data_IF_718358918947
#
_entry.id   IF_718358918947
#
_cell.length_a   1.000
_cell.length_b   1.000
_cell.length_c   1.000
_cell.angle_alpha   90.00
_cell.angle_beta   90.00
_cell.angle_gamma   90.00
#
_symmetry.space_group_name_H-M   'P 1'
#
loop_
_entity.id
_entity.type
_entity.pdbx_description
1 polymer ?
#
# COMPACT_ATOMS: atom_id res chain seq x y z
N UNK A 1 40.98 -31.97 32.13
CA UNK A 1 40.77 -30.22 31.87
C UNK A 1 40.82 -30.63 30.90
N UNK A 2 39.74 -30.88 29.78
CA UNK A 2 39.19 -30.41 28.57
C UNK A 2 37.73 -30.03 28.06
N UNK A 3 37.99 -28.53 28.74
CA UNK A 3 36.49 -27.88 28.65
C UNK A 3 36.64 -27.86 26.91
N UNK A 4 35.87 -28.65 26.11
CA UNK A 4 35.44 -28.80 24.31
C UNK A 4 34.11 -27.82 25.10
N UNK A 5 34.37 -26.27 25.07
CA UNK A 5 33.03 -24.83 24.25
C UNK A 5 33.18 -25.49 22.71
N UNK A 6 31.73 -25.85 22.76
CA UNK A 6 30.76 -26.24 21.60
C UNK A 6 30.74 -24.70 21.24
N UNK A 7 31.27 -24.24 19.68
CA UNK A 7 31.06 -23.07 18.95
C UNK A 7 29.75 -22.40 19.62
N UNK A 8 29.85 -21.12 19.81
CA UNK A 8 28.66 -19.95 19.82
C UNK A 8 27.63 -19.98 18.37
N UNK A 9 27.23 -21.10 18.08
CA UNK A 9 26.28 -21.49 16.63
C UNK A 9 25.10 -20.11 16.52
N UNK A 10 23.93 -20.10 18.02
CA UNK A 10 23.29 -19.37 17.67
C UNK A 10 23.56 -17.44 17.93
N UNK A 11 24.91 -17.65 18.65
CA UNK A 11 25.16 -15.85 18.62
C UNK A 11 25.89 -15.65 17.25
N UNK A 12 26.54 -16.40 16.42
CA UNK A 12 27.07 -16.84 14.95
C UNK A 12 25.66 -16.01 14.13
N UNK A 13 24.71 -16.97 13.82
CA UNK A 13 23.62 -16.81 13.39
C UNK A 13 22.87 -15.39 13.53
N UNK A 14 22.53 -14.81 14.43
CA UNK A 14 22.10 -13.80 15.02
C UNK A 14 22.73 -12.33 14.83
N UNK A 15 24.22 -12.24 14.45
CA UNK A 15 25.20 -11.82 14.24
C UNK A 15 24.55 -11.55 12.39
N UNK A 16 25.40 -12.84 11.90
CA UNK A 16 25.19 -12.97 10.30
C UNK A 16 23.68 -12.08 9.84
N UNK A 17 22.55 -12.38 10.64
CA UNK A 17 21.25 -11.71 10.49
C UNK A 17 21.40 -10.21 10.43
N UNK A 18 21.54 -9.84 11.63
CA UNK A 18 21.76 -8.54 11.72
C UNK A 18 22.81 -7.63 10.79
N UNK A 19 23.98 -8.48 10.42
CA UNK A 19 24.47 -7.61 9.74
C UNK A 19 24.02 -7.75 8.05
N UNK A 20 23.17 -8.50 7.25
CA UNK A 20 22.01 -9.15 6.34
C UNK A 20 21.03 -7.59 6.83
N UNK A 21 20.69 -7.29 7.69
CA UNK A 21 19.07 -6.40 7.84
C UNK A 21 20.09 -4.87 7.39
N UNK A 22 21.33 -5.22 8.30
CA UNK A 22 21.96 -3.88 8.41
C UNK A 22 22.38 -3.21 6.86
N UNK A 23 23.05 -4.25 6.39
CA UNK A 23 23.29 -3.76 4.34
C UNK A 23 21.83 -3.22 4.00
N UNK A 24 21.14 -4.15 4.12
CA UNK A 24 19.52 -3.51 3.59
C UNK A 24 18.68 -2.31 3.82
N UNK A 25 19.12 -2.13 4.85
CA UNK A 25 18.37 -1.02 6.13
C UNK A 25 19.55 0.02 4.66
N UNK A 26 21.01 -0.15 4.84
CA UNK A 26 21.80 0.66 4.45
C UNK A 26 21.44 1.25 2.80
N UNK A 27 21.31 0.25 2.09
CA UNK A 27 20.85 0.31 0.67
C UNK A 27 19.77 1.11 0.38
N UNK A 28 18.51 0.29 1.24
CA UNK A 28 17.14 0.76 1.43
C UNK A 28 17.00 2.57 1.53
N UNK A 29 17.78 3.02 2.62
CA UNK A 29 18.39 4.16 2.52
C UNK A 29 18.47 4.89 1.61
N UNK A 30 19.65 4.61 0.99
CA UNK A 30 20.42 5.63 -0.02
C UNK A 30 19.14 5.76 -1.36
N UNK A 31 18.52 4.60 -1.86
CA UNK A 31 17.40 4.30 -2.65
C UNK A 31 16.29 5.02 -2.14
N UNK A 32 15.74 5.43 -1.04
CA UNK A 32 14.66 6.23 -0.35
C UNK A 32 15.15 7.59 -0.86
N UNK A 33 16.29 8.08 -0.37
CA UNK A 33 16.79 9.38 -0.49
C UNK A 33 17.08 9.98 -1.98
N UNK A 34 17.66 9.11 -2.96
CA UNK A 34 18.06 9.20 -4.51
C UNK A 34 15.88 10.00 -4.95
N UNK A 35 14.94 8.33 -4.35
CA UNK A 35 13.63 8.92 -5.30
C UNK A 35 12.94 10.28 -4.37
N UNK A 36 13.21 10.34 -3.46
CA UNK A 36 12.73 11.70 -2.60
C UNK A 36 13.00 12.51 -3.38
N UNK A 37 14.58 12.98 -3.57
CA UNK A 37 15.42 13.94 -3.82
C UNK A 37 14.64 14.00 -5.83
N UNK A 38 14.22 13.47 -6.44
CA UNK A 38 13.81 13.15 -7.64
C UNK A 38 12.36 13.37 -7.38
N UNK A 39 11.34 12.80 -6.32
CA UNK A 39 10.00 13.06 -6.07
C UNK A 39 9.77 15.16 -5.89
N UNK A 40 10.92 15.71 -5.26
CA UNK A 40 11.11 17.14 -5.08
C UNK A 40 11.30 17.73 -6.01
N UNK A 41 11.88 17.30 -7.28
CA UNK A 41 12.60 18.06 -8.34
C UNK A 41 11.71 18.00 -9.25
N UNK A 42 10.76 16.72 -9.23
CA UNK A 42 9.85 16.72 -10.16
C UNK A 42 8.30 17.63 -9.52
N UNK A 43 8.12 17.89 -7.94
CA UNK A 43 7.43 18.69 -7.68
C UNK A 43 7.52 20.45 -7.66
N UNK A 44 8.75 21.27 -7.68
CA UNK A 44 9.11 22.19 -8.01
C UNK A 44 8.91 22.53 -9.08
N UNK A 45 9.49 21.63 -10.51
CA UNK A 45 9.02 21.14 -12.15
C UNK A 45 8.21 21.67 -12.27
N UNK A 46 6.65 20.73 -11.64
CA UNK A 46 5.43 21.04 -11.46
C UNK A 46 4.91 22.82 -11.38
N UNK A 47 5.60 23.23 -10.35
CA UNK A 47 5.17 24.90 -9.78
C UNK A 47 5.61 25.33 -11.18
N UNK A 48 6.76 25.31 -11.58
CA UNK A 48 7.32 26.39 -12.74
C UNK A 48 6.51 26.47 -13.95
N UNK A 49 6.04 24.91 -14.16
CA UNK A 49 5.19 24.63 -15.20
C UNK A 49 4.12 25.41 -14.97
N UNK A 50 3.25 25.26 -13.74
CA UNK A 50 2.24 26.46 -13.56
C UNK A 50 2.42 27.69 -13.47
N UNK A 51 3.85 27.98 -13.31
CA UNK A 51 3.88 29.50 -13.60
C UNK A 51 4.31 30.04 -14.83
N UNK A 52 4.58 28.93 -15.89
CA UNK A 52 5.20 28.87 -17.44
C UNK A 52 3.39 29.25 -18.02
N UNK A 53 2.19 27.86 -17.68
CA UNK A 53 0.94 28.45 -17.82
C UNK A 53 0.31 29.40 -18.24
N UNK A 54 0.46 30.04 -16.47
CA UNK A 54 0.00 31.47 -16.06
C UNK A 54 0.31 32.44 -17.06
N UNK A 55 1.90 32.50 -17.54
CA UNK A 55 2.78 33.32 -18.09
C UNK A 55 2.03 33.37 -19.58
N UNK A 56 1.50 31.82 -20.31
CA UNK A 56 1.34 31.23 -21.79
C UNK A 56 -0.41 32.25 -21.91
N UNK A 57 -1.19 31.91 -20.93
CA UNK A 57 -2.11 32.11 -20.71
C UNK A 57 -2.55 33.48 -20.92
N UNK A 58 -1.34 34.49 -20.09
CA UNK A 58 -1.78 36.13 -20.11
C UNK A 58 -1.05 36.50 -21.55
N UNK A 59 -0.06 35.80 -21.93
CA UNK A 59 0.43 36.40 -23.66
C UNK A 59 -0.40 35.91 -24.31
N UNK A 60 -1.28 35.09 -24.57
CA UNK A 60 -2.45 34.37 -25.29
C UNK A 60 -3.71 35.50 -25.30
N UNK A 61 -4.37 35.43 -24.12
CA UNK A 61 -5.80 36.02 -23.71
C UNK A 61 -5.59 37.64 -23.21
N UNK A 62 -4.50 37.73 -22.56
CA UNK A 62 -4.64 39.47 -22.78
C UNK A 62 -3.95 39.93 -23.38
N UNK A 63 -2.47 39.71 -23.93
CA UNK A 63 -1.91 40.82 -24.58
C UNK A 63 -2.10 40.62 -26.19
N UNK A 64 -2.98 39.52 -26.70
CA UNK A 64 -2.89 38.64 -28.02
C UNK A 64 -1.55 38.36 -28.86
N UNK A 65 -0.48 38.68 -27.99
CA UNK A 65 0.79 37.92 -28.91
C UNK A 65 1.08 36.88 -29.32
N UNK A 66 0.32 35.89 -28.88
CA UNK A 66 0.64 34.42 -28.67
C UNK A 66 -0.88 33.97 -29.37
N UNK A 67 -0.65 33.03 -30.50
CA UNK A 67 -2.01 32.51 -30.66
C UNK A 67 -2.38 31.60 -29.33
N UNK A 68 -3.67 31.39 -29.22
CA UNK A 68 -4.24 30.85 -27.71
C UNK A 68 -4.22 29.42 -27.35
N UNK A 69 -3.51 28.49 -29.00
CA UNK A 69 -3.32 27.53 -29.07
C UNK A 69 -2.58 27.02 -28.18
N UNK A 70 -1.35 28.30 -27.60
CA UNK A 70 0.14 27.65 -27.66
C UNK A 70 -0.43 27.32 -25.99
N UNK A 71 -1.37 27.35 -25.56
CA UNK A 71 -1.56 27.28 -23.80
C UNK A 71 -1.65 25.85 -23.44
N UNK A 72 -2.15 25.09 -24.68
CA UNK A 72 -1.88 23.26 -24.65
C UNK A 72 -0.30 22.71 -24.63
N UNK A 73 0.33 23.66 -24.78
CA UNK A 73 1.95 22.90 -24.67
C UNK A 73 2.22 23.08 -23.27
N UNK A 74 2.44 23.85 -22.46
CA UNK A 74 2.76 24.09 -21.29
C UNK A 74 2.08 22.92 -20.60
N UNK A 75 0.27 23.01 -20.75
CA UNK A 75 -0.46 22.33 -20.16
C UNK A 75 -0.57 20.71 -19.97
N UNK A 76 -0.34 20.56 -22.24
CA UNK A 76 0.24 19.08 -21.71
C UNK A 76 1.62 18.62 -20.94
N UNK A 77 2.98 19.58 -21.41
CA UNK A 77 3.77 19.22 -19.99
C UNK A 77 3.61 19.39 -18.62
N UNK A 78 2.75 20.28 -18.14
CA UNK A 78 2.28 19.71 -16.55
C UNK A 78 1.54 18.86 -16.22
N UNK A 79 1.02 18.20 -17.37
CA UNK A 79 -0.19 16.39 -16.90
C UNK A 79 1.37 15.43 -17.12
N UNK A 80 2.01 15.56 -18.30
CA UNK A 80 3.33 14.59 -18.18
C UNK A 80 4.37 14.61 -16.48
N UNK A 81 4.36 15.70 -16.26
CA UNK A 81 4.96 16.16 -15.01
C UNK A 81 4.06 15.54 -13.97
N UNK A 82 3.18 15.57 -13.57
CA UNK A 82 2.02 15.02 -12.73
C UNK A 82 1.74 13.40 -12.65
N UNK A 83 1.87 12.60 -14.05
CA UNK A 83 2.07 11.53 -14.02
C UNK A 83 3.71 11.13 -13.79
N UNK A 84 4.45 11.80 -14.23
CA UNK A 84 5.88 11.40 -13.51
C UNK A 84 6.24 10.87 -12.31
N UNK A 85 5.45 12.78 -11.70
CA UNK A 85 6.02 12.87 -10.14
C UNK A 85 5.31 11.62 -9.36
N UNK A 86 4.05 11.52 -9.74
CA UNK A 86 2.47 10.15 -9.17
C UNK A 86 3.51 8.91 -9.40
N UNK A 87 4.30 8.62 -10.46
CA UNK A 87 5.54 7.43 -10.23
C UNK A 87 6.51 7.65 -9.78
N UNK A 88 7.21 8.67 -9.24
CA UNK A 88 8.30 8.84 -8.53
C UNK A 88 7.78 8.37 -7.20
N UNK A 89 6.75 9.38 -6.51
CA UNK A 89 5.88 9.20 -5.39
C UNK A 89 5.73 7.44 -4.90
N UNK A 90 5.19 6.78 -5.89
CA UNK A 90 5.34 5.39 -5.69
C UNK A 90 6.32 4.53 -5.52
N UNK A 91 7.55 5.12 -6.14
CA UNK A 91 9.14 4.43 -6.10
C UNK A 91 9.59 4.79 -4.43
N UNK A 92 9.04 6.38 -4.13
CA UNK A 92 9.94 6.97 -2.78
C UNK A 92 8.82 5.96 -1.63
N UNK A 93 7.94 5.27 -1.78
CA UNK A 93 7.02 4.61 -1.17
C UNK A 93 7.54 3.32 -0.67
N UNK A 94 7.65 2.96 -1.97
CA UNK A 94 7.93 1.58 -1.98
C UNK A 94 9.28 1.18 -1.60
N UNK A 95 10.38 1.94 -1.86
CA UNK A 95 11.81 2.01 -1.26
C UNK A 95 11.30 2.59 0.29
N UNK A 96 10.96 3.55 1.10
CA UNK A 96 10.15 3.30 2.61
C UNK A 96 9.62 2.30 3.03
N UNK A 97 8.93 1.51 2.38
CA UNK A 97 8.84 0.47 2.84
C UNK A 97 9.49 -0.82 3.06
N UNK A 98 10.24 -0.59 1.99
CA UNK A 98 11.99 -1.90 1.73
C UNK A 98 12.99 -1.55 3.06
N UNK A 99 12.73 -0.17 3.49
CA UNK A 99 13.68 0.34 4.91
C UNK A 99 12.81 -0.45 6.33
N UNK A 100 11.57 -0.31 6.30
CA UNK A 100 11.18 -0.35 7.16
C UNK A 100 10.97 -1.61 7.49
N UNK A 101 10.94 -2.59 6.37
CA UNK A 101 11.07 -3.85 6.71
C UNK A 101 12.34 -4.71 6.99
N UNK A 102 13.84 -3.93 7.02
CA UNK A 102 15.28 -4.38 7.49
C UNK A 102 14.83 -3.28 8.92
N UNK A 103 14.30 -2.35 9.09
CA UNK A 103 14.38 -1.65 10.02
C UNK A 103 13.68 -2.63 11.79
N UNK A 104 12.68 -2.86 10.87
CA UNK A 104 11.93 -4.08 11.90
C UNK A 104 12.88 -5.41 12.12
N UNK A 105 13.38 -6.08 10.94
CA UNK A 105 13.82 -6.85 11.20
C UNK A 105 15.52 -6.82 12.38
N UNK A 106 16.14 -6.01 11.97
CA UNK A 106 16.97 -5.36 12.84
C UNK A 106 16.88 -5.11 14.20
N UNK A 107 15.60 -4.49 14.49
CA UNK A 107 14.85 -4.27 15.73
C UNK A 107 14.50 -5.43 16.76
N UNK A 108 13.85 -6.35 16.11
CA UNK A 108 13.75 -7.89 16.43
C UNK A 108 15.02 -8.35 16.86
N UNK A 109 16.11 -8.05 15.76
CA UNK A 109 17.38 -8.92 16.26
C UNK A 109 18.43 -8.58 17.50
N UNK A 110 18.22 -7.19 17.42
CA UNK A 110 18.66 -6.27 18.69
C UNK A 110 17.87 -6.36 19.65
N UNK A 111 16.58 -7.37 19.90
CA UNK A 111 15.82 -6.68 21.16
C UNK A 111 15.21 -5.61 21.36
N UNK A 112 14.80 -4.79 20.24
CA UNK A 112 13.99 -3.56 20.39
C UNK A 112 12.95 -3.13 19.74
N UNK A 113 12.14 -4.47 19.78
CA UNK A 113 11.27 -4.82 18.95
C UNK A 113 9.43 -3.88 19.66
N UNK A 114 9.29 -3.93 20.96
CA UNK A 114 8.30 -3.95 22.21
C UNK A 114 8.05 -2.29 21.24
N UNK A 115 6.78 -2.10 21.52
CA UNK A 115 5.97 -1.17 20.70
C UNK A 115 6.13 -0.37 19.10
N UNK A 116 6.73 -1.80 18.52
CA UNK A 116 6.47 -1.39 16.72
C UNK A 116 5.94 -2.13 15.93
N UNK A 117 4.73 -3.15 16.36
CA UNK A 117 4.11 -3.91 15.77
C UNK A 117 2.42 -4.28 16.68
N UNK A 118 2.17 -4.87 16.02
CA UNK A 118 0.50 -5.51 16.68
C UNK A 118 1.23 -6.18 17.72
N UNK A 119 0.71 -5.59 18.83
CA UNK A 119 0.80 -6.30 20.34
C UNK A 119 -0.21 -7.29 20.22
N UNK A 120 -1.14 -7.81 19.43
CA UNK A 120 -2.68 -8.65 19.81
C UNK A 120 -3.21 -8.67 20.49
N UNK A 121 -3.85 -7.16 21.50
CA UNK A 121 -4.10 -7.15 22.42
C UNK A 121 -5.92 -8.23 22.66
N UNK A 122 -6.17 -8.03 21.27
CA UNK A 122 -7.98 -8.63 20.97
C UNK A 122 -7.68 -9.36 20.95
N UNK A 123 -6.76 -10.50 21.17
CA UNK A 123 -6.43 -11.95 21.16
C UNK A 123 -5.91 -12.15 23.48
N UNK A 124 -6.32 -11.23 23.78
CA UNK A 124 -5.85 -11.13 25.56
C UNK A 124 -6.70 -11.62 26.30
N UNK A 125 -6.94 -13.01 26.24
CA UNK A 125 -8.14 -13.69 27.65
C UNK A 125 -6.89 -14.25 29.14
N UNK A 126 -7.42 -13.10 30.12
CA UNK A 126 -7.13 -13.26 31.33
C UNK A 126 -7.52 -14.77 31.93
N UNK A 127 -8.06 -15.24 31.07
CA UNK A 127 -8.43 -16.71 31.70
C UNK A 127 -7.68 -17.61 31.51
N UNK A 128 -6.73 -17.53 30.31
CA UNK A 128 -6.43 -18.31 29.72
C UNK A 128 -5.18 -19.24 30.62
N UNK A 129 -4.57 -20.37 30.68
CA UNK A 129 -3.77 -21.24 31.44
C UNK A 129 -2.82 -20.63 32.04
N UNK A 130 -1.75 -20.07 30.88
CA UNK A 130 -0.63 -19.58 30.40
C UNK A 130 -0.48 -17.89 29.76
N UNK A 131 -1.21 -17.61 29.22
CA UNK A 131 -1.16 -16.60 28.35
C UNK A 131 -0.78 -15.05 29.01
N UNK A 132 -1.41 -15.16 29.98
CA UNK A 132 -0.64 -14.14 30.82
C UNK A 132 0.65 -14.24 31.70
N UNK A 133 0.89 -15.42 32.03
CA UNK A 133 2.47 -15.85 32.30
C UNK A 133 3.80 -15.48 31.56
N UNK A 134 3.20 -15.94 30.13
CA UNK A 134 4.28 -16.20 29.69
C UNK A 134 4.11 -14.88 28.70
N UNK A 135 3.57 -13.64 28.65
CA UNK A 135 3.11 -12.61 28.20
C UNK A 135 3.57 -12.60 26.79
N UNK A 136 1.94 -13.15 26.48
CA UNK A 136 1.92 -14.03 24.89
C UNK A 136 1.50 -12.88 24.03
N UNK A 137 0.54 -11.83 25.01
CA UNK A 137 -0.12 -10.75 23.74
C UNK A 137 0.12 -9.08 24.94
N UNK A 138 0.21 -7.93 24.14
CA UNK A 138 0.20 -6.90 24.70
C UNK A 138 2.01 -6.07 24.12
N UNK A 139 1.90 -5.06 25.14
CA UNK A 139 3.24 -4.34 24.38
C UNK A 139 4.63 -5.43 25.15
N UNK A 140 5.17 -5.29 23.82
CA UNK A 140 6.77 -6.36 24.26
C UNK A 140 6.58 -7.95 24.52
N UNK A 141 5.08 -8.40 23.72
CA UNK A 141 4.86 -9.26 23.85
C UNK A 141 5.23 -10.77 23.08
N UNK A 142 5.51 -11.83 23.21
CA UNK A 142 5.80 -13.00 21.93
C UNK A 142 4.95 -12.56 20.77
N UNK A 143 3.97 -12.54 20.83
CA UNK A 143 3.04 -12.26 19.73
C UNK A 143 3.60 -11.32 18.62
N UNK A 144 3.98 -9.55 19.94
CA UNK A 144 4.60 -8.57 19.14
C UNK A 144 5.63 -9.04 18.22
N UNK A 145 6.63 -9.72 18.94
CA UNK A 145 8.01 -10.04 17.89
C UNK A 145 7.73 -10.85 17.33
N UNK A 146 6.68 -11.96 17.10
CA UNK A 146 6.40 -12.93 16.08
C UNK A 146 6.14 -12.16 14.67
N UNK A 147 4.95 -11.44 14.99
CA UNK A 147 3.86 -10.59 14.26
C UNK A 147 4.44 -10.04 12.77
N UNK A 148 4.88 -10.58 11.74
CA UNK A 148 4.62 -10.34 10.77
C UNK A 148 3.99 -10.60 9.57
N UNK A 149 2.89 -10.86 10.20
CA UNK A 149 1.74 -11.33 9.07
C UNK A 149 1.06 -10.02 8.38
N UNK A 150 0.55 -11.08 7.22
CA UNK A 150 0.08 -9.71 6.21
C UNK A 150 -1.23 -9.56 5.94
N UNK A 151 -1.92 -10.49 6.55
CA UNK A 151 -3.06 -11.02 6.57
C UNK A 151 -4.15 -11.13 8.17
N UNK A 152 -5.43 -10.73 8.23
CA UNK A 152 -5.84 -10.40 9.75
C UNK A 152 -5.97 -12.15 9.71
N UNK A 153 -6.43 -13.10 8.88
CA UNK A 153 -6.45 -14.77 9.00
C UNK A 153 -5.08 -15.52 9.13
N UNK A 154 -3.98 -14.81 8.79
CA UNK A 154 -2.77 -14.91 8.93
C UNK A 154 -2.41 -14.82 10.56
N UNK A 155 -2.93 -13.74 11.25
CA UNK A 155 -2.86 -13.01 12.49
C UNK A 155 -3.45 -14.03 13.48
N UNK A 156 -5.07 -14.12 13.08
CA UNK A 156 -5.39 -15.25 13.54
C UNK A 156 -4.82 -16.29 14.37
N UNK A 157 -4.06 -17.00 13.01
CA UNK A 157 -3.55 -18.09 13.15
C UNK A 157 -2.58 -18.13 13.89
N UNK A 158 -1.72 -17.26 13.97
CA UNK A 158 -0.77 -17.27 14.86
C UNK A 158 -0.47 -17.13 16.27
N UNK A 159 -2.08 -16.31 16.45
CA UNK A 159 -2.40 -16.15 17.78
C UNK A 159 -3.30 -17.59 18.37
N UNK A 160 -3.67 -18.72 17.65
CA UNK A 160 -3.77 -19.68 17.86
C UNK A 160 -3.02 -20.56 18.22
N UNK A 161 -1.83 -20.60 17.19
CA UNK A 161 -0.90 -21.49 17.36
C UNK A 161 -0.05 -21.20 18.51
N UNK A 162 -0.39 -19.77 19.23
CA UNK A 162 0.72 -19.98 20.78
C UNK A 162 -0.23 -19.88 21.55
N UNK A 163 -1.79 -20.41 21.41
CA UNK A 163 -2.69 -19.99 22.41
C UNK A 163 -2.61 -21.97 22.57
N UNK A 164 -2.39 -22.28 21.74
CA UNK A 164 -2.82 -23.74 21.50
C UNK A 164 -1.95 -25.10 20.72
N UNK A 165 -1.30 -25.72 21.22
CA UNK A 165 -0.33 -26.76 20.53
C UNK A 165 -0.94 -27.80 19.98
N UNK A 166 -0.26 -28.07 19.11
CA UNK A 166 -0.80 -28.35 17.83
C UNK A 166 0.20 -30.38 18.42
N UNK A 167 0.06 -31.54 17.66
CA UNK A 167 0.36 -32.38 17.31
C UNK A 167 1.76 -32.51 16.90
N UNK A 168 3.02 -33.12 17.41
CA UNK A 168 4.11 -32.98 17.10
C UNK A 168 4.29 -33.14 15.64
N UNK A 169 4.18 -34.02 14.93
CA UNK A 169 4.09 -34.24 13.47
C UNK A 169 3.50 -33.05 12.44
N UNK A 170 1.91 -31.96 13.18
CA UNK A 170 1.95 -30.71 12.29
C UNK A 170 3.48 -29.97 12.56
N UNK A 171 3.57 -30.03 14.03
CA UNK A 171 4.86 -28.86 14.59
C UNK A 171 5.91 -29.05 14.00
N UNK A 172 6.47 -30.35 13.73
CA UNK A 172 7.90 -30.85 12.29
C UNK A 172 7.11 -30.11 11.32
N UNK A 173 6.23 -30.34 10.27
CA UNK A 173 5.59 -29.93 9.53
C UNK A 173 6.11 -28.66 9.09
N UNK A 174 5.30 -27.98 10.08
CA UNK A 174 5.75 -26.36 9.82
C UNK A 174 7.04 -25.47 10.06
N UNK A 175 8.34 -26.38 11.15
CA UNK A 175 9.62 -26.34 11.19
C UNK A 175 10.34 -26.20 9.95
N UNK A 176 10.03 -27.59 9.31
CA UNK A 176 10.60 -27.78 8.01
C UNK A 176 9.99 -26.79 7.00
N UNK A 177 8.38 -26.26 6.81
CA UNK A 177 8.13 -25.23 5.94
C UNK A 177 9.12 -23.62 7.03
N UNK A 178 9.21 -23.15 7.70
CA UNK A 178 10.24 -22.12 8.15
C UNK A 178 11.49 -22.37 8.05
N UNK A 179 12.34 -23.76 7.95
CA UNK A 179 13.50 -23.80 7.89
C UNK A 179 13.87 -23.64 5.85
N UNK A 180 12.91 -24.19 4.94
CA UNK A 180 13.02 -23.60 4.00
C UNK A 180 12.75 -21.99 3.30
N UNK A 181 12.00 -21.28 4.15
CA UNK A 181 11.60 -20.34 3.73
C UNK A 181 13.01 -18.95 4.85
N UNK A 182 13.67 -19.47 5.64
CA UNK A 182 14.72 -18.74 6.11
C UNK A 182 15.42 -17.70 5.36
N UNK A 183 16.25 -19.23 4.58
CA UNK A 183 17.57 -18.42 3.52
C UNK A 183 16.64 -17.75 2.36
N UNK A 184 15.38 -17.65 2.05
CA UNK A 184 14.78 -16.72 1.00
C UNK A 184 14.38 -15.61 1.44
N UNK A 185 15.47 -14.47 2.08
CA UNK A 185 14.97 -13.11 2.08
C UNK A 185 14.05 -12.25 1.21
N UNK A 186 14.57 -12.48 -0.07
CA UNK A 186 13.77 -11.56 -1.11
C UNK A 186 12.48 -12.61 -1.25
N UNK A 187 12.31 -13.62 -1.32
CA UNK A 187 10.85 -13.71 -0.94
C UNK A 187 9.75 -13.68 -0.27
N UNK A 188 10.65 -13.22 1.16
CA UNK A 188 10.24 -12.70 2.76
C UNK A 188 9.94 -11.23 2.46
N UNK A 189 10.70 -10.58 1.68
CA UNK A 189 10.74 -9.40 1.30
C UNK A 189 9.52 -8.66 -0.15
N UNK A 190 9.54 -9.45 -0.69
CA UNK A 190 8.06 -9.41 -1.31
C UNK A 190 6.84 -9.67 -0.97
N UNK A 191 6.84 -10.73 -0.12
CA UNK A 191 5.91 -11.14 0.50
C UNK A 191 5.36 -9.68 1.55
N UNK A 192 6.42 -8.86 2.49
CA UNK A 192 6.06 -8.28 3.07
C UNK A 192 5.85 -6.76 2.10
N UNK A 193 6.07 -6.36 0.75
CA UNK A 193 5.59 -5.96 -0.18
C UNK A 193 4.68 -5.40 -0.72
N UNK A 194 3.85 -7.08 -0.91
CA UNK A 194 2.69 -7.40 -1.43
C UNK A 194 1.80 -6.66 -0.61
N UNK A 195 1.52 -7.29 0.77
CA UNK A 195 0.73 -6.51 1.75
C UNK A 195 0.96 -5.94 2.77
N UNK A 196 -0.14 -5.04 3.31
CA UNK A 196 0.28 -3.94 4.18
C UNK A 196 0.47 -4.70 5.66
N UNK A 197 0.99 -4.14 6.58
CA UNK A 197 1.17 -4.63 8.15
C UNK A 197 -0.26 -5.02 8.14
N UNK A 198 -0.76 -6.33 8.58
CA UNK A 198 -2.02 -6.59 8.77
C UNK A 198 -2.97 -5.78 10.33
N UNK A 199 -3.08 -4.68 10.09
CA UNK A 199 -3.98 -3.70 10.87
C UNK A 199 -5.55 -3.37 11.30
N UNK A 200 -6.32 -4.24 10.71
CA UNK A 200 -7.64 -4.23 10.95
C UNK A 200 -8.55 -5.43 10.57
N UNK A 201 -8.96 -5.88 11.99
CA UNK A 201 -9.81 -7.01 11.85
C UNK A 201 -11.25 -6.51 11.36
N UNK A 202 -11.49 -5.27 11.33
CA UNK A 202 -12.31 -4.23 10.18
C UNK A 202 -12.73 -4.90 9.07
N UNK A 203 -11.31 -4.61 8.49
CA UNK A 203 -11.17 -4.98 7.13
C UNK A 203 -12.07 -6.52 6.57
N UNK A 204 -11.39 -7.53 7.42
CA UNK A 204 -12.16 -8.90 6.96
C UNK A 204 -13.68 -8.75 7.61
N UNK A 205 -14.34 -8.47 8.40
CA UNK A 205 -15.50 -7.67 8.57
C UNK A 205 -16.18 -7.11 7.47
N UNK A 206 -15.49 -6.09 7.01
CA UNK A 206 -15.88 -5.44 5.98
C UNK A 206 -16.44 -5.99 4.46
N UNK A 207 -15.42 -6.88 4.13
CA UNK A 207 -15.27 -7.57 3.22
C UNK A 207 -16.31 -8.75 3.18
N UNK A 208 -16.84 -9.55 4.50
CA UNK A 208 -17.85 -10.46 4.30
C UNK A 208 -18.88 -9.49 4.18
N UNK A 209 -19.57 -8.56 4.75
CA UNK A 209 -20.38 -7.51 4.92
C UNK A 209 -20.32 -6.90 3.64
N UNK A 210 -19.30 -6.75 2.70
CA UNK A 210 -20.04 -6.07 1.22
C UNK A 210 -20.67 -7.40 0.92
N UNK A 211 -19.55 -8.83 0.97
CA UNK A 211 -19.93 -9.84 0.13
C UNK A 211 -21.29 -10.51 -0.12
N UNK A 212 -21.75 -10.02 1.01
CA UNK A 212 -23.28 -10.71 1.68
C UNK A 212 -24.59 -9.42 1.11
N UNK A 213 -23.58 -8.68 1.16
CA UNK A 213 -24.91 -6.98 0.62
C UNK A 213 -25.38 -7.10 -0.59
N UNK A 214 -26.42 -6.79 -1.08
CA UNK A 214 -27.15 -6.70 -2.05
C UNK A 214 -26.65 -6.08 -3.24
N UNK A 215 -26.44 -6.26 -4.25
CA UNK A 215 -25.87 -5.75 -5.43
C UNK A 215 -26.67 -4.06 -5.72
N UNK A 216 -26.23 -3.17 -5.20
CA UNK A 216 -26.76 -1.65 -5.00
C UNK A 216 -26.45 -1.29 -7.02
N UNK A 217 -27.29 -1.61 -7.46
CA UNK A 217 -27.65 -1.55 -9.26
C UNK A 217 -27.91 0.28 -9.37
N UNK A 218 -26.51 0.84 -9.65
CA UNK A 218 -27.05 1.97 -9.84
C UNK A 218 -27.74 2.03 -11.81
N UNK A 219 -28.83 2.77 -11.75
CA UNK A 219 -29.47 2.88 -13.34
C UNK A 219 -28.13 3.50 -14.56
N UNK A 220 -28.22 2.66 -15.57
CA UNK A 220 -27.63 2.65 -16.68
C UNK A 220 -27.38 3.58 -17.31
N UNK A 221 -28.49 4.57 -17.33
CA UNK A 221 -28.66 6.16 -17.56
C UNK A 221 -27.49 6.67 -17.05
N UNK A 222 -26.81 6.65 -15.75
CA UNK A 222 -25.64 7.57 -14.76
C UNK A 222 -24.31 7.77 -15.90
N UNK A 223 -24.13 6.53 -16.60
CA UNK A 223 -23.04 6.23 -17.08
C UNK A 223 -23.08 7.66 -18.34
N UNK A 224 -23.76 7.39 -19.10
CA UNK A 224 -23.88 8.59 -20.24
C UNK A 224 -24.50 9.75 -19.62
N UNK A 225 -25.22 9.85 -18.68
CA UNK A 225 -25.12 11.41 -18.35
C UNK A 225 -23.89 11.73 -17.83
N UNK A 226 -22.91 11.28 -16.81
CA UNK A 226 -21.97 11.51 -16.60
C UNK A 226 -20.69 11.78 -17.90
N UNK A 227 -21.00 10.45 -18.81
CA UNK A 227 -20.05 10.75 -19.61
C UNK A 227 -20.43 11.87 -20.75
N UNK A 228 -21.49 12.62 -20.93
CA UNK A 228 -22.16 13.76 -22.04
C UNK A 228 -21.90 14.90 -20.99
N UNK A 229 -21.81 14.83 -19.86
CA UNK A 229 -21.49 16.08 -18.90
C UNK A 229 -19.59 16.19 -19.21
N UNK A 230 -19.13 15.24 -18.89
CA UNK A 230 -18.01 15.37 -19.03
C UNK A 230 -17.44 16.02 -20.08
N UNK A 231 -18.09 15.33 -21.36
CA UNK A 231 -17.93 15.53 -23.07
C UNK A 231 -18.31 16.94 -23.00
N UNK A 232 -19.50 17.39 -22.39
CA UNK A 232 -20.22 18.88 -22.75
C UNK A 232 -19.23 20.05 -21.74
N UNK A 233 -18.10 19.83 -21.25
CA UNK A 233 -17.39 20.46 -20.40
C UNK A 233 -16.25 20.49 -21.52
N UNK A 234 -15.74 19.93 -21.91
CA UNK A 234 -14.62 19.32 -22.75
C UNK A 234 -14.68 20.15 -24.47
N UNK A 235 -16.40 20.10 -24.81
CA UNK A 235 -16.75 20.96 -26.01
C UNK A 235 -16.33 22.52 -25.48
N UNK A 236 -17.22 22.76 -24.74
CA UNK A 236 -17.04 24.25 -23.91
C UNK A 236 -15.75 24.62 -23.80
N UNK A 237 -14.46 23.78 -23.36
CA UNK A 237 -13.13 24.52 -23.13
C UNK A 237 -13.12 24.84 -24.03
N UNK A 238 -13.28 24.10 -25.22
CA UNK A 238 -12.70 23.94 -27.15
C UNK A 238 -13.45 25.12 -27.64
N UNK A 239 -14.75 25.41 -27.40
CA UNK A 239 -15.36 26.78 -27.78
C UNK A 239 -14.46 27.84 -27.80
N UNK A 240 -14.44 28.24 -26.29
CA UNK A 240 -13.35 29.12 -25.79
C UNK A 240 -12.45 29.54 -26.40
N UNK A 241 -11.36 28.56 -26.09
CA UNK A 241 -10.05 28.17 -26.64
C UNK A 241 -9.87 29.29 -28.40
N UNK A 242 -10.90 27.97 -29.49
CA UNK A 242 -10.83 28.27 -30.86
C UNK A 242 -11.56 28.86 -31.43
N UNK A 243 -12.85 29.35 -30.90
CA UNK A 243 -14.10 30.08 -31.97
C UNK A 243 -14.45 31.56 -31.20
N UNK A 244 -13.37 31.47 -29.82
CA UNK A 244 -13.15 33.54 -29.51
C UNK A 244 -15.43 33.30 -28.47
N UNK A 245 -15.61 32.82 -28.71
CA UNK A 245 -16.97 32.59 -27.90
C UNK A 245 -17.33 32.99 -26.32
N UNK A 246 -15.97 33.10 -25.69
CA UNK A 246 -15.58 33.62 -24.59
C UNK A 246 -16.13 32.64 -23.63
N UNK A 247 -15.72 32.35 -22.13
CA UNK A 247 -15.47 31.82 -21.01
C UNK A 247 -16.98 31.46 -20.83
N UNK A 248 -18.06 32.01 -21.25
CA UNK A 248 -19.62 31.65 -20.95
C UNK A 248 -19.84 30.17 -21.34
N UNK A 249 -20.19 29.53 -22.24
CA UNK A 249 -20.27 27.99 -22.76
C UNK A 249 -19.67 27.09 -21.35
N UNK A 250 -18.19 27.18 -21.40
CA UNK A 250 -17.38 26.63 -20.41
C UNK A 250 -18.10 26.77 -18.80
N UNK A 251 -18.08 27.67 -18.50
CA UNK A 251 -18.56 28.09 -17.03
C UNK A 251 -19.75 27.51 -16.83
N UNK A 252 -21.07 27.87 -17.90
CA UNK A 252 -22.43 27.19 -17.95
C UNK A 252 -22.03 25.79 -17.90
N UNK A 253 -21.20 24.87 -18.56
CA UNK A 253 -21.27 23.56 -18.70
C UNK A 253 -20.91 22.66 -17.46
N UNK A 254 -19.61 23.68 -16.68
CA UNK A 254 -19.10 23.10 -15.13
C UNK A 254 -19.91 23.40 -14.55
N UNK A 255 -21.16 24.63 -14.59
CA UNK A 255 -22.34 25.02 -13.38
C UNK A 255 -22.86 23.56 -13.48
N UNK A 256 -23.62 23.04 -14.66
CA UNK A 256 -24.31 22.22 -15.08
C UNK A 256 -23.60 20.45 -14.29
N UNK A 257 -22.30 20.49 -14.82
CA UNK A 257 -21.61 19.20 -14.45
C UNK A 257 -21.66 19.38 -12.74
N UNK A 258 -21.58 20.56 -12.15
CA UNK A 258 -21.58 20.80 -10.25
C UNK A 258 -22.99 20.47 -9.75
N UNK A 259 -23.91 20.61 -10.15
CA UNK A 259 -25.15 20.67 -9.66
C UNK A 259 -25.82 18.89 -9.76
N UNK A 260 -25.27 18.83 -11.45
CA UNK A 260 -25.11 16.54 -11.56
C UNK A 260 -24.47 16.17 -10.87
N UNK A 261 -23.37 16.45 -10.34
CA UNK A 261 -22.60 15.64 -9.48
C UNK A 261 -22.95 16.08 -7.92
N UNK A 262 -23.86 16.79 -7.43
CA UNK A 262 -24.39 17.06 -6.22
C UNK A 262 -25.55 16.41 -6.18
N UNK A 263 -26.25 16.56 -7.25
CA UNK A 263 -27.76 15.64 -7.31
C UNK A 263 -27.44 14.09 -7.51
N UNK A 264 -26.80 13.27 -8.38
CA UNK A 264 -25.74 12.08 -7.93
C UNK A 264 -25.30 11.52 -6.84
N UNK A 265 -24.71 12.57 -6.15
CA UNK A 265 -23.70 12.17 -4.55
C UNK A 265 -24.05 11.26 -3.91
N UNK A 266 -25.34 11.64 -3.61
CA UNK A 266 -26.36 10.69 -2.76
C UNK A 266 -26.46 9.19 -3.06
N UNK A 267 -26.53 9.41 -3.94
CA UNK A 267 -26.72 7.93 -4.82
C UNK A 267 -25.75 7.00 -5.09
N UNK A 268 -24.74 8.05 -5.86
CA UNK A 268 -23.36 7.04 -6.25
C UNK A 268 -22.26 6.99 -4.85
N UNK A 269 -21.99 7.97 -3.92
CA UNK A 269 -21.47 7.74 -3.05
C UNK A 269 -21.37 6.66 -2.01
N UNK A 270 -22.38 6.31 -1.32
CA UNK A 270 -22.46 5.22 -0.76
C UNK A 270 -22.50 3.90 -1.48
N UNK A 271 -22.34 3.27 -2.99
CA UNK A 271 -22.05 2.34 -3.89
C UNK A 271 -20.46 2.57 -4.17
N UNK A 272 -19.80 3.72 -4.23
CA UNK A 272 -18.08 3.21 -4.70
C UNK A 272 -17.36 3.57 -2.81
N UNK A 273 -18.31 3.96 -2.05
CA UNK A 273 -17.69 3.96 -0.41
C UNK A 273 -17.55 2.29 -0.58
N UNK A 274 -19.30 2.18 -0.29
CA UNK A 274 -19.12 0.27 -0.50
C UNK A 274 -17.88 -0.74 -1.32
N UNK A 275 -17.15 0.12 -2.11
CA UNK A 275 -17.05 -0.86 -2.79
C UNK A 275 -15.28 -0.86 -3.14
N UNK A 276 -14.86 0.75 -2.17
CA UNK A 276 -13.22 1.15 -2.45
C UNK A 276 -12.39 0.03 -0.97
N UNK A 277 -13.10 0.15 -0.03
CA UNK A 277 -12.31 -1.10 1.09
C UNK A 277 -12.10 -2.53 1.14
N UNK A 278 -13.37 -3.02 0.14
CA UNK A 278 -13.55 -4.83 -0.43
C UNK A 278 -12.22 -4.76 -1.39
N UNK A 279 -12.46 -3.91 -2.66
CA UNK A 279 -11.41 -3.56 -3.51
C UNK A 279 -9.61 -3.33 -3.51
N UNK A 280 -9.61 -2.68 -2.54
CA UNK A 280 -7.85 -3.27 -2.17
C UNK A 280 -7.68 -4.23 -1.00
N UNK A 281 -8.47 -4.50 -0.43
CA UNK A 281 -8.34 -5.99 0.38
C UNK A 281 -8.02 -6.86 -0.19
N UNK A 282 -8.52 -7.03 -1.40
CA UNK A 282 -9.00 -8.38 -2.53
C UNK A 282 -7.47 -8.00 -3.63
N UNK A 283 -7.01 -6.72 -3.71
CA UNK A 283 -6.33 -6.43 -4.32
C UNK A 283 -4.55 -6.80 -3.73
N UNK A 284 -5.22 -6.61 -2.75
CA UNK A 284 -3.54 -6.78 -1.70
C UNK A 284 -3.63 -8.59 -1.59
N UNK A 285 -4.29 -9.38 -1.09
CA UNK A 285 -4.42 -10.58 -0.71
C UNK A 285 -3.89 -11.42 -2.27
N UNK A 286 -4.35 -10.74 -3.30
CA UNK A 286 -4.07 -11.92 -4.96
C UNK A 286 -3.08 -10.81 -5.12
N UNK A 287 -1.82 -9.75 -4.60
CA UNK A 287 -0.91 -9.42 -5.09
C UNK A 287 0.15 -10.46 -4.10
N UNK A 288 -0.70 -10.90 -2.78
CA UNK A 288 0.26 -11.59 -1.80
C UNK A 288 0.72 -13.19 -2.65
N UNK A 289 -0.76 -13.68 -3.82
CA UNK A 289 -1.13 -14.91 -3.20
C UNK A 289 -0.07 -15.17 -4.90
N UNK A 290 -0.15 -14.24 -5.82
CA UNK A 290 0.85 -14.02 -6.53
C UNK A 290 2.02 -14.50 -6.56
N UNK A 291 3.08 -13.55 -5.48
CA UNK A 291 4.25 -13.78 -4.79
C UNK A 291 4.27 -15.27 -4.75
N UNK A 292 3.10 -15.73 -3.54
CA UNK A 292 3.57 -17.29 -3.45
C UNK A 292 3.38 -18.41 -4.48
N UNK A 293 2.41 -18.10 -5.73
CA UNK A 293 1.92 -19.06 -6.64
C UNK A 293 2.95 -18.56 -7.61
N UNK A 294 4.17 -18.07 -7.90
CA UNK A 294 4.92 -17.67 -8.51
C UNK A 294 6.17 -18.76 -8.05
N UNK A 295 6.26 -19.20 -6.93
CA UNK A 295 7.53 -19.92 -5.85
C UNK A 295 7.57 -21.59 -6.19
N UNK A 296 8.26 -22.21 -6.64
CA UNK A 296 8.44 -23.20 -5.89
C UNK A 296 8.77 -23.62 -4.60
N UNK A 297 8.05 -24.82 -3.89
CA UNK A 297 8.29 -24.97 -2.36
C UNK A 297 8.85 -26.63 -2.04
N UNK A 298 9.66 -26.66 -1.67
CA UNK A 298 9.66 -28.40 -1.17
C UNK A 298 9.16 -28.84 -0.22
N UNK A 299 8.67 -28.41 1.22
CA UNK A 299 8.33 -28.48 2.48
C UNK A 299 6.54 -29.08 1.84
N UNK A 300 6.63 -30.31 2.29
CA UNK A 300 5.02 -30.53 2.36
C UNK A 300 3.88 -29.58 2.33
N UNK A 301 4.19 -29.29 3.16
CA UNK A 301 2.90 -27.82 3.69
C UNK A 301 2.92 -26.64 3.01
N UNK A 302 4.06 -26.41 2.51
CA UNK A 302 4.18 -25.44 1.60
C UNK A 302 3.26 -25.76 -0.14
N UNK A 303 4.36 -26.64 -0.35
CA UNK A 303 3.74 -27.42 -1.82
C UNK A 303 2.28 -27.74 -1.52
N UNK A 304 1.35 -28.04 -0.43
CA UNK A 304 0.05 -27.99 -0.59
C UNK A 304 -1.27 -26.79 -0.36
N UNK A 305 0.07 -25.87 -1.02
CA UNK A 305 -0.47 -24.01 -0.65
C UNK A 305 -1.15 -24.27 -2.27
#
# INVERSE_FOLDING_TARGET
MTGGTAPNAPEASASEAAATYAEGLAQAAIEEQAWRRRASLASNARLVAFLGILVVAWLGFGTHRIERGWIAAPIAAFVALVVAHDRLLRREERAARIRQFHEDGLARVEERWAGRGDAGERYRDPSHPYAGDLDLFGHGSLYELLATTRTAAGCDRLARWLLEADAPDAIRARQAAVRELIPRLDLRLEMALAGDVAGTSVQQAALTAWAAAPAAALPGGIAWIAAFASALSLGGLGLWIFSGAGPLPFVAALGLQGLLGRALRSRVRPVLAAAETPVQALARTASLLAVVEGEHFAAPRLAAL
#
